data_IF_392416826815
#
_entry.id   IF_392416826815
#
_cell.length_a   1.000
_cell.length_b   1.000
_cell.length_c   1.000
_cell.angle_alpha   90.00
_cell.angle_beta   90.00
_cell.angle_gamma   90.00
#
_symmetry.space_group_name_H-M   'P 1'
#
loop_
_entity.id
_entity.type
_entity.pdbx_description
1 polymer ?
#
# COMPACT_ATOMS: atom_id res chain seq x y z
N UNK A 1 -26.03 1.16 21.67
CA UNK A 1 -26.47 -0.16 20.98
C UNK A 1 -26.61 0.66 19.49
N UNK A 2 -25.55 -0.07 18.43
CA UNK A 2 -25.70 0.29 17.22
C UNK A 2 -26.40 0.32 16.75
N UNK A 3 -28.25 0.72 16.45
CA UNK A 3 -29.11 -0.33 15.70
C UNK A 3 -28.70 0.36 14.36
N UNK A 4 -28.65 -1.06 13.46
CA UNK A 4 -29.56 -1.07 11.92
C UNK A 4 -30.21 -0.02 11.66
N UNK A 5 -29.28 0.86 11.14
CA UNK A 5 -29.93 1.99 10.39
C UNK A 5 -31.22 1.77 9.89
N UNK A 6 -32.36 2.60 10.05
CA UNK A 6 -33.82 1.96 9.16
C UNK A 6 -33.78 2.14 8.18
N UNK A 7 -34.12 0.55 7.64
CA UNK A 7 -34.37 0.42 6.20
C UNK A 7 -34.68 1.41 5.47
N UNK A 8 -34.08 2.44 4.25
CA UNK A 8 -34.19 3.64 3.48
C UNK A 8 -35.69 3.15 2.80
N UNK A 9 -36.65 4.51 3.89
CA UNK A 9 -38.43 4.36 3.12
C UNK A 9 -38.53 4.29 1.64
N UNK A 10 -37.80 5.02 1.05
CA UNK A 10 -37.97 5.41 -0.05
C UNK A 10 -36.52 4.06 -1.22
N UNK A 11 -37.59 3.60 -2.16
CA UNK A 11 -36.98 2.80 -2.89
C UNK A 11 -35.84 3.32 -4.04
N UNK A 12 -36.03 4.63 -4.10
CA UNK A 12 -34.94 5.29 -4.98
C UNK A 12 -33.58 5.08 -4.21
N UNK A 13 -33.71 5.29 -2.41
CA UNK A 13 -32.46 5.33 -1.89
C UNK A 13 -32.21 3.66 -2.23
N UNK A 14 -32.83 2.62 -1.53
CA UNK A 14 -32.17 1.33 -1.44
C UNK A 14 -32.35 0.75 -2.51
N UNK A 15 -32.36 0.59 -3.86
CA UNK A 15 -32.24 0.27 -5.17
C UNK A 15 -30.86 0.34 -5.68
N UNK A 16 -30.47 1.85 -5.59
CA UNK A 16 -28.86 1.89 -5.79
C UNK A 16 -27.87 1.55 -4.60
N UNK A 17 -28.39 1.84 -3.04
CA UNK A 17 -27.39 1.14 -2.50
C UNK A 17 -27.18 -0.25 -1.88
N UNK A 18 -28.26 -1.11 -2.60
CA UNK A 18 -28.31 -2.59 -2.50
C UNK A 18 -28.26 -3.45 -3.80
N UNK A 19 -28.88 -2.75 -4.74
CA UNK A 19 -28.58 -3.57 -5.63
C UNK A 19 -27.85 -3.23 -6.62
N UNK A 20 -27.23 -2.40 -6.57
CA UNK A 20 -26.08 -1.79 -7.58
C UNK A 20 -25.02 -2.62 -7.15
N UNK A 21 -24.65 -2.96 -6.07
CA UNK A 21 -23.55 -3.88 -5.77
C UNK A 21 -23.89 -4.99 -6.06
N UNK A 22 -24.88 -5.56 -6.27
CA UNK A 22 -25.55 -7.00 -6.85
C UNK A 22 -25.79 -6.99 -8.12
N UNK A 23 -25.91 -5.97 -8.98
CA UNK A 23 -25.58 -5.58 -10.56
C UNK A 23 -24.26 -5.51 -10.67
N UNK A 24 -23.63 -5.28 -10.43
CA UNK A 24 -21.99 -4.80 -10.50
C UNK A 24 -21.30 -6.70 -10.81
N UNK A 25 -21.79 -7.01 -9.06
CA UNK A 25 -21.13 -8.19 -8.92
C UNK A 25 -21.62 -9.26 -9.97
N UNK A 26 -22.80 -9.34 -9.99
CA UNK A 26 -23.62 -10.05 -11.64
C UNK A 26 -22.90 -9.93 -12.74
N UNK A 27 -22.69 -8.77 -13.04
CA UNK A 27 -22.08 -8.39 -14.47
C UNK A 27 -20.32 -8.59 -14.32
N UNK A 28 -19.61 -8.79 -13.09
CA UNK A 28 -18.81 -9.17 -13.78
C UNK A 28 -18.16 -10.60 -13.39
N UNK A 29 -19.29 -11.38 -12.80
CA UNK A 29 -19.66 -13.03 -12.87
C UNK A 29 -19.29 -13.39 -14.66
N UNK A 30 -20.55 -12.08 -15.11
CA UNK A 30 -20.99 -12.59 -16.67
C UNK A 30 -19.89 -12.44 -17.48
N UNK A 31 -18.84 -11.55 -17.27
CA UNK A 31 -17.74 -10.87 -17.97
C UNK A 31 -16.31 -12.19 -17.74
N UNK A 32 -16.49 -12.74 -16.30
CA UNK A 32 -15.35 -13.26 -16.02
C UNK A 32 -15.31 -14.71 -17.23
N UNK A 33 -16.00 -15.32 -17.86
CA UNK A 33 -15.66 -16.26 -19.38
C UNK A 33 -14.89 -15.49 -20.20
N UNK A 34 -14.65 -14.24 -20.40
CA UNK A 34 -14.44 -13.57 -21.60
C UNK A 34 -12.96 -13.20 -21.21
N UNK A 35 -12.35 -12.94 -19.38
CA UNK A 35 -11.12 -12.47 -19.22
C UNK A 35 -10.07 -14.03 -19.49
N UNK A 36 -9.04 -13.27 -20.31
CA UNK A 36 -7.74 -13.96 -20.35
C UNK A 36 -7.36 -14.84 -18.80
N UNK A 37 -6.82 -16.12 -18.92
CA UNK A 37 -6.35 -16.50 -17.53
C UNK A 37 -5.16 -15.66 -17.68
N UNK A 38 -4.08 -16.43 -16.42
CA UNK A 38 -2.89 -15.39 -16.01
C UNK A 38 -2.01 -16.13 -16.54
N UNK A 39 -0.97 -16.00 -17.59
CA UNK A 39 -0.21 -16.74 -17.84
C UNK A 39 1.17 -17.42 -16.96
N UNK A 40 1.30 -16.97 -15.78
CA UNK A 40 1.33 -17.67 -14.62
C UNK A 40 0.88 -18.33 -14.20
N UNK A 41 -0.66 -18.32 -13.62
CA UNK A 41 -1.22 -19.47 -13.42
C UNK A 41 -1.29 -20.52 -14.67
N UNK A 42 -1.32 -20.25 -15.55
CA UNK A 42 -1.37 -21.65 -16.97
C UNK A 42 0.13 -22.31 -16.30
N UNK A 43 1.30 -21.47 -16.18
CA UNK A 43 2.63 -22.36 -16.18
C UNK A 43 2.09 -23.30 -14.68
N UNK A 44 2.21 -22.02 -13.84
CA UNK A 44 1.58 -23.18 -12.45
C UNK A 44 0.75 -24.92 -12.67
N UNK A 45 -0.08 -24.77 -13.82
CA UNK A 45 -0.64 -25.98 -14.13
C UNK A 45 -0.26 -26.86 -15.40
N UNK A 46 1.61 -26.87 -15.61
CA UNK A 46 2.02 -27.30 -16.50
C UNK A 46 1.37 -27.07 -18.34
N UNK A 47 0.46 -26.20 -18.02
CA UNK A 47 0.06 -25.51 -19.49
C UNK A 47 0.38 -24.76 -20.31
N UNK A 48 1.91 -25.41 -20.45
CA UNK A 48 3.44 -24.31 -21.17
C UNK A 48 2.42 -23.73 -22.65
N UNK A 49 2.03 -24.15 -23.71
CA UNK A 49 2.09 -23.73 -24.84
C UNK A 49 0.70 -22.79 -24.72
N UNK A 50 -0.71 -23.30 -23.64
CA UNK A 50 -1.40 -21.99 -23.62
C UNK A 50 -1.27 -20.74 -23.01
N UNK A 51 -0.07 -20.69 -22.15
CA UNK A 51 0.55 -19.34 -21.59
C UNK A 51 1.02 -18.73 -22.34
N UNK A 52 2.09 -19.44 -23.62
CA UNK A 52 2.77 -18.89 -24.45
C UNK A 52 1.75 -18.39 -25.56
N UNK A 53 0.67 -18.91 -25.54
CA UNK A 53 -0.49 -18.36 -26.71
C UNK A 53 -1.16 -17.02 -25.86
N UNK A 54 -1.81 -16.90 -24.61
CA UNK A 54 -2.21 -15.94 -23.56
C UNK A 54 -1.03 -14.73 -23.50
N UNK A 55 0.22 -15.40 -23.69
CA UNK A 55 1.21 -13.98 -23.59
C UNK A 55 1.37 -13.24 -24.89
N UNK A 56 1.25 -13.71 -26.26
CA UNK A 56 0.91 -13.24 -27.05
C UNK A 56 0.13 -12.23 -27.27
N UNK A 57 -1.04 -12.39 -26.80
CA UNK A 57 -2.32 -11.61 -26.47
C UNK A 57 -2.49 -10.82 -25.92
N UNK A 58 -1.88 -10.92 -24.76
CA UNK A 58 -1.57 -9.61 -23.85
C UNK A 58 -0.64 -8.81 -24.26
N UNK A 59 0.76 -9.20 -25.17
CA UNK A 59 1.53 -7.84 -25.80
C UNK A 59 1.12 -7.47 -26.81
N UNK A 60 1.95 -6.24 -27.02
CA UNK A 60 1.24 -5.41 -28.33
C UNK A 60 2.57 -5.95 -29.65
N UNK A 61 2.20 -6.10 -31.02
CA UNK A 61 3.20 -6.57 -31.92
C UNK A 61 4.26 -5.48 -32.28
N UNK A 62 5.46 -6.50 -32.01
CA UNK A 62 6.99 -5.20 -31.81
C UNK A 62 7.27 -5.84 -30.33
N UNK A 63 6.70 -6.47 -29.27
CA UNK A 63 7.74 -6.64 -28.03
C UNK A 63 8.52 -7.84 -28.34
N UNK A 64 9.59 -7.91 -27.21
CA UNK A 64 10.41 -8.99 -27.87
C UNK A 64 9.78 -10.12 -26.68
N UNK A 65 8.41 -10.57 -26.70
CA UNK A 65 7.96 -11.65 -26.17
C UNK A 65 8.48 -13.06 -25.83
N UNK A 66 9.93 -13.07 -26.55
CA UNK A 66 10.22 -14.82 -26.72
C UNK A 66 11.29 -14.68 -25.55
N UNK A 67 11.79 -13.50 -25.85
CA UNK A 67 12.92 -13.21 -24.33
C UNK A 67 12.38 -12.97 -22.97
N UNK A 68 11.54 -12.59 -22.93
CA UNK A 68 10.54 -12.50 -21.86
C UNK A 68 10.34 -13.51 -21.43
N UNK A 69 9.76 -14.46 -22.21
CA UNK A 69 8.67 -15.64 -21.98
C UNK A 69 9.84 -16.83 -21.67
N UNK A 70 11.12 -16.52 -22.26
CA UNK A 70 12.44 -17.66 -21.48
C UNK A 70 12.81 -17.50 -20.38
N UNK A 71 12.83 -16.23 -20.09
CA UNK A 71 12.94 -15.50 -18.35
C UNK A 71 11.90 -15.84 -17.61
N UNK A 72 10.55 -16.00 -17.72
CA UNK A 72 9.26 -16.49 -17.10
C UNK A 72 9.05 -17.41 -16.83
N UNK A 73 9.38 -18.50 -17.52
CA UNK A 73 9.72 -20.05 -17.59
C UNK A 73 10.38 -20.41 -16.53
N UNK A 74 12.17 -19.73 -16.47
CA UNK A 74 12.61 -20.09 -15.32
C UNK A 74 12.52 -19.56 -14.48
N UNK A 75 11.94 -18.54 -13.99
CA UNK A 75 11.58 -17.57 -13.13
C UNK A 75 11.05 -19.06 -12.20
N UNK A 76 9.86 -19.11 -12.83
CA UNK A 76 8.71 -19.95 -12.53
C UNK A 76 9.26 -21.06 -11.93
N UNK A 77 9.73 -21.73 -13.36
CA UNK A 77 10.42 -23.05 -12.70
C UNK A 77 11.19 -23.32 -11.22
N UNK A 78 11.55 -22.62 -11.62
CA UNK A 78 12.45 -22.22 -9.95
C UNK A 78 11.51 -22.08 -8.60
N UNK A 79 10.97 -21.21 -8.92
CA UNK A 79 9.98 -20.82 -7.93
C UNK A 79 9.22 -21.60 -7.02
N UNK A 80 8.65 -22.18 -8.13
CA UNK A 80 8.09 -24.20 -7.74
C UNK A 80 8.86 -24.81 -7.51
N UNK A 81 10.38 -24.93 -7.93
CA UNK A 81 11.09 -26.47 -6.95
C UNK A 81 10.69 -25.62 -5.24
N UNK A 82 11.11 -24.29 -5.20
CA UNK A 82 11.54 -23.82 -4.02
C UNK A 82 10.31 -23.90 -3.35
N UNK A 83 9.03 -23.99 -3.64
CA UNK A 83 7.98 -23.98 -3.21
C UNK A 83 7.62 -25.64 -2.74
N UNK A 84 7.85 -26.49 -3.44
CA UNK A 84 7.50 -27.89 -3.52
C UNK A 84 8.96 -28.15 -2.35
N UNK A 85 9.79 -28.09 -2.28
CA UNK A 85 11.10 -28.44 -1.37
C UNK A 85 10.89 -27.86 -0.11
N UNK A 86 9.80 -26.73 0.10
CA UNK A 86 9.74 -25.90 1.19
C UNK A 86 8.39 -26.96 2.29
N UNK A 87 7.96 -27.02 3.31
CA UNK A 87 7.23 -27.49 4.21
C UNK A 87 5.88 -27.19 3.86
N UNK A 88 5.80 -25.49 3.31
CA UNK A 88 4.69 -24.85 3.43
C UNK A 88 5.27 -23.50 3.29
N UNK A 89 4.21 -22.58 2.21
CA UNK A 89 4.21 -21.52 1.58
C UNK A 89 4.23 -20.79 2.50
N UNK A 90 3.91 -20.72 3.92
CA UNK A 90 3.85 -19.65 4.89
C UNK A 90 5.11 -19.98 5.75
N UNK A 91 5.74 -21.11 5.64
CA UNK A 91 7.45 -21.43 6.32
C UNK A 91 8.30 -20.42 5.06
N UNK A 92 8.06 -20.91 3.67
CA UNK A 92 8.77 -20.09 3.55
C UNK A 92 8.88 -18.93 3.40
N UNK A 93 7.73 -17.76 2.91
CA UNK A 93 7.93 -16.64 3.58
C UNK A 93 8.16 -16.07 4.75
N UNK A 94 8.37 -17.06 6.00
CA UNK A 94 9.14 -16.56 7.46
C UNK A 94 10.77 -16.70 7.25
N UNK A 95 11.01 -17.55 6.09
CA UNK A 95 12.46 -17.78 5.98
C UNK A 95 13.41 -16.50 5.49
N UNK A 96 14.37 -16.61 5.93
CA UNK A 96 15.75 -16.27 5.70
C UNK A 96 15.67 -15.32 4.73
N UNK A 97 15.60 -15.79 3.69
CA UNK A 97 15.28 -15.45 2.12
C UNK A 97 13.84 -14.26 1.95
N UNK A 98 12.91 -14.67 2.65
CA UNK A 98 11.44 -13.74 1.91
C UNK A 98 11.05 -13.15 2.96
N UNK A 99 11.83 -13.08 4.14
CA UNK A 99 11.42 -12.81 5.48
C UNK A 99 11.02 -10.93 5.53
N UNK A 100 12.31 -10.44 4.78
CA UNK A 100 12.36 -9.04 4.67
C UNK A 100 11.35 -8.29 3.96
N UNK A 101 11.35 -9.14 2.70
CA UNK A 101 10.53 -8.58 1.84
C UNK A 101 9.03 -8.66 2.19
N UNK A 102 8.29 -9.71 2.99
CA UNK A 102 7.53 -10.03 3.70
C UNK A 102 7.16 -9.39 4.52
N UNK A 103 8.07 -8.77 5.35
CA UNK A 103 7.58 -8.06 6.48
C UNK A 103 7.16 -6.52 5.93
N UNK A 104 8.29 -6.26 4.98
CA UNK A 104 8.43 -5.47 4.70
C UNK A 104 6.72 -4.78 4.13
N UNK A 105 6.34 -5.95 2.86
CA UNK A 105 4.96 -5.68 2.39
C UNK A 105 3.55 -5.49 3.32
N UNK A 106 3.66 -6.34 4.52
CA UNK A 106 3.10 -6.39 5.41
C UNK A 106 3.13 -4.91 6.19
N UNK A 107 3.92 -4.65 6.43
CA UNK A 107 4.15 -3.29 7.40
C UNK A 107 3.62 -2.19 6.63
N UNK A 108 4.23 -1.97 5.28
CA UNK A 108 3.49 -1.16 4.00
C UNK A 108 2.03 -1.29 3.89
N UNK A 109 1.59 -1.99 3.92
CA UNK A 109 0.14 -2.24 3.42
C UNK A 109 -0.49 -1.72 4.82
N UNK A 110 -0.24 -2.06 6.07
CA UNK A 110 -0.59 -1.98 7.53
C UNK A 110 -0.64 -0.20 7.04
N UNK A 111 0.21 0.36 7.05
CA UNK A 111 0.54 1.63 7.65
C UNK A 111 0.12 2.56 6.33
N UNK A 112 -0.33 2.17 5.11
CA UNK A 112 -0.97 2.64 4.56
C UNK A 112 -2.42 2.75 4.56
N UNK A 113 -3.54 1.95 5.53
CA UNK A 113 -4.29 2.52 6.57
C UNK A 113 -4.04 3.17 7.36
N UNK A 114 -3.15 3.12 8.18
CA UNK A 114 -3.05 4.05 9.33
C UNK A 114 -2.79 5.42 9.02
N UNK A 115 -2.49 5.72 7.85
CA UNK A 115 -2.49 7.24 7.42
C UNK A 115 -3.46 8.13 7.29
N UNK A 116 -4.84 7.35 7.42
CA UNK A 116 -5.78 8.68 8.50
C UNK A 116 -6.52 9.12 6.99
N UNK A 117 -6.35 8.70 6.00
CA UNK A 117 -7.28 8.76 4.80
C UNK A 117 -8.96 8.08 5.24
N UNK A 118 -9.31 6.34 5.61
CA UNK A 118 -10.56 6.29 6.67
C UNK A 118 -10.70 7.25 7.50
N UNK A 119 -10.02 7.64 8.38
CA UNK A 119 -10.92 8.46 9.05
C UNK A 119 -11.70 9.96 8.80
N UNK A 120 -10.73 10.10 7.34
CA UNK A 120 -11.46 11.38 7.15
C UNK A 120 -12.65 10.96 5.79
N UNK A 121 -12.43 9.70 5.77
CA UNK A 121 -13.59 9.33 4.92
C UNK A 121 -14.78 9.27 5.44
N UNK A 122 -14.62 8.30 6.73
CA UNK A 122 -16.00 8.32 7.69
C UNK A 122 -16.20 9.36 8.49
N UNK A 123 -15.43 10.37 8.80
CA UNK A 123 -15.43 11.93 9.46
C UNK A 123 -15.81 13.42 8.83
N UNK A 124 -14.96 13.52 7.64
CA UNK A 124 -15.46 14.09 7.08
C UNK A 124 -16.61 14.81 6.68
N UNK A 125 -17.74 14.22 6.74
CA UNK A 125 -18.97 15.36 6.42
C UNK A 125 -18.91 16.10 8.21
N UNK A 126 -18.65 15.65 8.68
CA UNK A 126 -18.46 16.04 10.61
C UNK A 126 -17.92 17.24 10.26
N UNK A 127 -16.35 16.95 9.91
CA UNK A 127 -15.31 18.17 9.68
C UNK A 127 -15.79 18.83 8.98
N UNK A 128 -16.35 19.09 7.65
CA UNK A 128 -17.33 19.32 6.91
C UNK A 128 -18.31 20.55 7.43
N UNK A 129 -19.01 20.02 8.31
CA UNK A 129 -20.08 20.61 8.88
C UNK A 129 -19.54 21.24 9.99
N UNK A 130 -18.75 21.36 10.68
CA UNK A 130 -17.78 22.12 11.51
C UNK A 130 -17.65 23.35 11.31
N UNK A 131 -16.98 23.51 9.59
CA UNK A 131 -16.75 24.71 8.89
C UNK A 131 -17.54 25.45 8.59
N UNK A 132 -18.87 25.30 8.40
CA UNK A 132 -20.28 26.02 8.77
C UNK A 132 -20.91 25.52 6.83
N UNK A 133 -20.16 24.31 6.20
CA UNK A 133 -20.75 23.69 5.02
C UNK A 133 -21.61 22.80 5.56
N UNK A 134 -23.19 23.42 5.22
CA UNK A 134 -23.96 23.07 5.57
C UNK A 134 -24.82 21.69 4.59
N UNK A 135 -24.46 21.68 3.22
CA UNK A 135 -24.66 20.73 2.10
C UNK A 135 -23.84 19.78 2.25
N UNK A 136 -23.76 18.84 3.10
CA UNK A 136 -22.97 17.61 3.47
C UNK A 136 -22.95 16.84 2.34
N UNK A 137 -24.09 16.77 1.47
CA UNK A 137 -24.05 15.44 0.42
C UNK A 137 -23.45 16.08 -1.01
N UNK A 138 -23.21 17.26 -1.08
CA UNK A 138 -22.81 18.51 -2.69
C UNK A 138 -21.29 17.68 -2.01
N UNK A 139 -20.64 18.46 -0.99
CA UNK A 139 -19.10 18.32 -0.19
C UNK A 139 -18.51 16.85 -0.96
N UNK A 140 -19.11 15.80 0.05
CA UNK A 140 -18.90 14.44 -0.12
C UNK A 140 -18.87 14.18 -1.90
N UNK A 141 -19.44 14.25 -2.49
CA UNK A 141 -19.76 13.80 -3.62
C UNK A 141 -18.91 14.55 -4.65
N UNK A 142 -17.86 16.02 -4.28
CA UNK A 142 -17.15 16.89 -4.70
C UNK A 142 -15.84 16.21 -4.07
N UNK A 143 -15.21 15.75 -3.12
CA UNK A 143 -14.25 14.65 -2.70
C UNK A 143 -13.97 13.86 -3.26
N UNK A 144 -15.13 13.14 -3.47
CA UNK A 144 -15.31 11.47 -3.86
C UNK A 144 -14.98 11.51 -5.50
N UNK A 145 -15.50 12.83 -6.15
CA UNK A 145 -15.03 13.03 -7.83
C UNK A 145 -13.31 13.61 -7.77
N UNK A 146 -13.15 14.31 -7.00
CA UNK A 146 -11.70 14.71 -6.87
C UNK A 146 -10.72 13.52 -6.57
N UNK A 147 -11.23 12.23 -5.66
CA UNK A 147 -10.54 11.00 -5.40
C UNK A 147 -10.56 10.59 -7.09
N UNK A 148 -11.40 10.04 -7.65
CA UNK A 148 -11.39 9.69 -8.79
C UNK A 148 -10.03 9.74 -9.45
N UNK A 149 -10.58 11.44 -9.95
CA UNK A 149 -9.65 12.34 -11.05
C UNK A 149 -8.31 12.24 -10.54
N UNK A 150 -7.52 12.56 -9.25
CA UNK A 150 -6.45 12.52 -8.99
C UNK A 150 -6.32 10.83 -8.62
N UNK A 151 -6.59 9.98 -8.25
CA UNK A 151 -6.39 8.58 -8.78
C UNK A 151 -6.07 8.28 -10.21
N UNK A 152 -6.89 8.73 -11.02
CA UNK A 152 -6.46 8.86 -13.21
C UNK A 152 -5.09 9.76 -12.81
N UNK A 153 -4.86 10.40 -12.53
CA UNK A 153 -3.49 11.32 -12.09
C UNK A 153 -2.58 10.65 -11.32
N UNK A 154 -2.64 9.75 -10.72
CA UNK A 154 -1.84 8.81 -10.17
C UNK A 154 -1.61 7.90 -10.88
N UNK A 155 -2.20 7.30 -12.19
CA UNK A 155 -1.93 5.72 -12.89
C UNK A 155 -1.09 6.98 -13.85
N UNK A 156 -1.49 7.68 -14.04
CA UNK A 156 -0.98 8.48 -15.44
C UNK A 156 0.53 8.97 -15.42
N UNK A 157 0.96 9.63 -14.27
CA UNK A 157 1.92 9.67 -13.24
C UNK A 157 2.92 8.69 -12.65
N UNK A 158 2.18 7.71 -12.12
CA UNK A 158 2.83 6.47 -11.62
C UNK A 158 3.99 5.86 -12.71
N UNK A 159 3.68 5.41 -13.42
CA UNK A 159 4.58 4.44 -14.50
C UNK A 159 5.98 5.45 -14.81
N UNK A 160 5.79 7.16 -14.50
CA UNK A 160 6.68 7.77 -14.95
C UNK A 160 8.09 7.72 -14.02
N UNK A 161 7.47 7.51 -13.05
CA UNK A 161 8.71 8.05 -11.88
C UNK A 161 9.37 6.65 -11.08
N UNK A 162 9.87 6.59 -10.12
CA UNK A 162 10.16 5.58 -9.09
C UNK A 162 9.28 5.56 -8.10
N UNK A 163 9.13 4.27 -7.88
CA UNK A 163 8.17 4.04 -6.92
C UNK A 163 8.17 4.26 -5.66
N UNK A 164 9.61 4.07 -4.56
CA UNK A 164 9.78 4.68 -3.59
C UNK A 164 9.71 6.37 -3.76
N UNK A 165 9.72 7.28 -4.61
CA UNK A 165 10.15 8.33 -4.73
C UNK A 165 8.40 8.87 -4.21
N UNK A 166 8.02 8.12 -5.27
CA UNK A 166 6.13 8.85 -4.98
C UNK A 166 5.81 8.76 -4.05
N UNK A 167 5.60 7.51 -2.74
CA UNK A 167 5.67 6.78 -1.83
C UNK A 167 6.04 8.44 -0.89
N UNK A 168 7.68 8.69 -1.02
CA UNK A 168 7.84 9.68 0.05
C UNK A 168 7.39 11.03 -0.56
N UNK A 169 7.34 11.12 -1.89
CA UNK A 169 6.92 13.02 -1.96
C UNK A 169 5.18 13.08 -1.57
N UNK A 170 4.77 12.17 -1.77
CA UNK A 170 3.42 12.18 -1.34
C UNK A 170 2.77 11.97 -0.25
N UNK A 171 3.74 10.72 0.54
CA UNK A 171 3.54 11.41 2.12
C UNK A 171 4.00 12.62 2.66
N UNK A 172 5.00 13.33 2.08
CA UNK A 172 5.69 14.19 2.34
C UNK A 172 4.09 15.27 2.12
N UNK A 173 3.07 15.26 0.97
CA UNK A 173 2.14 16.07 0.69
C UNK A 173 1.51 16.32 1.66
N UNK A 174 0.91 14.79 2.11
CA UNK A 174 0.05 14.88 3.47
C UNK A 174 -0.12 14.85 4.70
N UNK A 175 1.84 14.94 4.97
CA UNK A 175 2.13 15.83 6.02
C UNK A 175 2.00 16.69 6.45
N UNK A 176 2.39 17.69 5.53
CA UNK A 176 1.95 19.22 5.44
C UNK A 176 0.56 19.40 4.80
N UNK A 177 -0.50 18.48 4.69
CA UNK A 177 -2.29 18.81 4.49
C UNK A 177 -2.48 18.55 5.52
N UNK A 178 -1.95 17.40 6.71
CA UNK A 178 -2.29 17.41 7.92
C UNK A 178 -2.45 18.38 8.53
N UNK A 179 -0.84 18.91 8.82
CA UNK A 179 -0.54 19.85 9.82
C UNK A 179 -1.60 21.10 9.62
N UNK A 180 -1.12 21.13 8.25
CA UNK A 180 -2.26 22.53 7.69
C UNK A 180 -3.48 22.35 8.49
N UNK A 181 -4.32 21.19 8.12
CA UNK A 181 -5.13 21.17 8.54
C UNK A 181 -5.83 21.36 10.25
N UNK A 182 -4.60 20.47 10.69
CA UNK A 182 -4.83 20.70 12.55
C UNK A 182 -4.42 21.76 12.68
N UNK A 183 -3.64 22.37 12.30
CA UNK A 183 -3.44 24.17 13.18
C UNK A 183 -4.68 25.08 12.62
N UNK A 184 -5.26 25.12 11.44
CA UNK A 184 -6.10 25.89 10.83
C UNK A 184 -7.50 25.52 12.11
N UNK A 185 -7.79 23.90 12.44
CA UNK A 185 -8.54 23.82 13.74
C UNK A 185 -8.55 24.25 14.77
N UNK A 186 -6.91 24.12 15.06
CA UNK A 186 -7.01 25.14 16.12
C UNK A 186 -6.94 26.51 16.33
N UNK A 187 -6.85 27.02 15.48
CA UNK A 187 -6.95 28.68 15.18
C UNK A 187 -8.32 28.93 14.43
N UNK A 188 -9.91 28.79 14.93
CA UNK A 188 -10.79 29.22 13.91
C UNK A 188 -10.78 30.54 13.55
N UNK A 189 -10.90 30.89 12.41
CA UNK A 189 -10.89 32.44 11.52
C UNK A 189 -11.85 31.91 10.24
N UNK A 190 -12.76 32.65 9.54
CA UNK A 190 -13.63 32.73 8.38
C UNK A 190 -12.65 32.59 7.49
N UNK A 191 -11.70 33.12 7.67
CA UNK A 191 -10.13 32.61 6.08
C UNK A 191 -9.58 31.38 6.38
N UNK A 192 -9.63 31.25 7.57
CA UNK A 192 -8.73 29.49 8.18
C UNK A 192 -9.73 28.77 7.40
N UNK A 193 -11.04 28.61 7.56
CA UNK A 193 -11.79 27.69 7.32
C UNK A 193 -11.42 27.40 5.44
N UNK A 194 -11.63 27.90 4.70
CA UNK A 194 -11.04 27.85 3.13
C UNK A 194 -9.73 27.54 3.05
N UNK A 195 -8.67 27.66 3.98
CA UNK A 195 -7.17 27.10 3.68
C UNK A 195 -7.60 25.74 4.69
N UNK A 196 -8.17 25.58 5.96
CA UNK A 196 -8.25 23.91 5.58
C UNK A 196 -8.78 23.04 4.82
N UNK A 197 -10.20 23.34 4.22
CA UNK A 197 -10.32 22.94 2.97
C UNK A 197 -9.74 22.40 2.14
N UNK A 198 -8.33 23.09 1.86
CA UNK A 198 -7.46 23.06 0.89
C UNK A 198 -6.29 21.84 0.78
N UNK A 199 -5.95 22.46 2.55
CA UNK A 199 -5.08 21.39 3.79
C UNK A 199 -5.83 19.98 3.20
N UNK A 200 -6.74 19.74 3.49
CA UNK A 200 -7.33 18.55 3.55
C UNK A 200 -7.87 18.00 2.07
N UNK A 201 -8.09 18.69 0.84
CA UNK A 201 -7.68 18.38 -0.21
C UNK A 201 -6.84 17.94 -1.19
N UNK A 202 -5.63 18.55 -0.65
CA UNK A 202 -4.12 18.71 -0.76
C UNK A 202 -3.17 17.17 -0.25
N UNK A 203 -4.25 17.38 1.00
CA UNK A 203 -4.01 15.57 1.48
C UNK A 203 -4.47 14.33 0.78
N UNK A 204 -5.66 14.63 0.17
CA UNK A 204 -6.96 13.90 -0.55
C UNK A 204 -5.45 13.34 -1.70
N UNK A 205 -5.41 14.57 -2.23
CA UNK A 205 -4.89 14.39 -3.67
C UNK A 205 -3.31 13.66 -3.59
N UNK A 206 -2.75 14.03 -2.17
CA UNK A 206 -1.47 13.28 -1.75
C UNK A 206 -1.60 11.77 -2.03
N UNK A 207 -2.31 11.36 -1.18
CA UNK A 207 -2.33 10.48 -1.06
C UNK A 207 -2.89 9.41 -2.36
N UNK A 208 -4.06 9.88 -3.33
CA UNK A 208 -4.43 9.40 -4.52
C UNK A 208 -3.32 8.68 -5.02
N UNK A 209 -2.70 9.73 -5.20
CA UNK A 209 -1.31 9.66 -6.35
C UNK A 209 0.20 8.79 -5.42
N UNK A 210 -0.13 8.95 -4.27
CA UNK A 210 0.75 7.69 -4.21
C UNK A 210 0.79 6.88 -3.16
N UNK A 211 0.39 7.00 -1.56
CA UNK A 211 0.31 5.93 -0.71
C UNK A 211 -1.32 4.75 -1.30
N UNK A 212 -2.06 5.41 -1.30
CA UNK A 212 -3.56 4.85 -1.83
C UNK A 212 -3.20 3.91 -2.87
N UNK A 213 -2.12 4.00 -4.21
CA UNK A 213 -2.48 3.47 -5.31
C UNK A 213 -0.93 2.76 -5.41
N UNK A 214 0.19 3.12 -4.96
CA UNK A 214 1.14 2.35 -5.20
C UNK A 214 1.85 1.67 -4.09
N UNK A 215 0.66 1.69 -2.56
CA UNK A 215 0.97 0.98 -1.26
C UNK A 215 0.43 -0.77 -1.73
N UNK A 216 -0.20 -0.86 -2.47
CA UNK A 216 -0.89 -2.18 -3.00
C UNK A 216 0.06 -2.69 -3.84
N UNK A 217 0.56 -1.64 -5.10
CA UNK A 217 1.26 -2.56 -6.39
C UNK A 217 2.78 -2.71 -5.72
N UNK A 218 3.29 -1.72 -4.74
CA UNK A 218 4.57 -2.19 -4.38
C UNK A 218 4.82 -3.71 -3.34
N UNK A 219 3.87 -3.24 -2.46
CA UNK A 219 3.24 -4.77 -1.71
C UNK A 219 3.40 -5.72 -2.56
N UNK A 220 3.04 -6.08 -3.46
CA UNK A 220 2.80 -7.36 -4.28
C UNK A 220 3.95 -7.48 -5.38
N UNK A 221 4.73 -6.09 -5.58
CA UNK A 221 6.51 -6.26 -6.61
C UNK A 221 7.13 -6.85 -5.50
N UNK A 222 7.37 -6.50 -4.43
CA UNK A 222 8.18 -7.51 -3.38
C UNK A 222 8.26 -8.97 -3.19
N UNK A 223 7.30 -9.63 -3.17
CA UNK A 223 6.72 -11.18 -3.43
C UNK A 223 7.02 -11.58 -4.54
N UNK A 224 7.70 -12.83 -4.36
CA UNK A 224 7.87 -14.35 -5.26
C UNK A 224 6.35 -14.24 -6.01
N UNK A 225 5.61 -14.19 -7.38
CA UNK A 225 4.25 -14.62 -7.96
C UNK A 225 3.78 -15.80 -7.13
N UNK A 226 4.50 -17.14 -6.79
CA UNK A 226 4.30 -18.15 -6.29
C UNK A 226 3.29 -18.07 -4.71
N UNK A 227 4.09 -17.15 -4.33
CA UNK A 227 4.03 -16.75 -2.78
C UNK A 227 2.81 -15.41 -2.89
N UNK A 228 3.10 -14.66 -3.45
CA UNK A 228 2.06 -13.61 -3.66
C UNK A 228 0.24 -13.77 -3.10
N UNK A 229 -0.25 -15.06 -3.47
CA UNK A 229 -1.48 -15.33 -2.63
C UNK A 229 -1.37 -15.34 -1.30
N UNK A 230 -0.61 -16.20 -0.68
CA UNK A 230 -0.58 -16.43 0.60
C UNK A 230 -0.01 -14.63 1.13
N UNK A 231 1.27 -14.27 1.12
CA UNK A 231 1.89 -12.56 1.39
C UNK A 231 0.23 -11.95 1.46
N UNK A 232 -0.39 -12.14 0.29
CA UNK A 232 -1.66 -10.82 0.13
C UNK A 232 -2.46 -11.04 0.73
N UNK A 233 -2.99 -12.71 0.96
CA UNK A 233 -3.79 -12.65 2.48
C UNK A 233 -3.79 -12.00 3.72
N UNK A 234 -2.37 -12.96 4.31
CA UNK A 234 -1.89 -11.95 5.17
C UNK A 234 -1.89 -10.16 5.35
N UNK A 235 -0.90 -9.65 4.12
CA UNK A 235 -1.43 -8.34 4.28
C UNK A 235 -2.95 -7.21 4.05
N UNK A 236 -3.71 -8.73 3.69
CA UNK A 236 -4.77 -8.01 3.61
C UNK A 236 -5.53 -7.91 4.65
N UNK A 237 -4.99 -9.19 5.65
CA UNK A 237 -5.80 -9.21 6.63
C UNK A 237 -5.81 -8.05 8.31
N UNK A 238 -4.07 -8.19 8.06
CA UNK A 238 -3.53 -7.01 8.72
C UNK A 238 -4.15 -5.42 8.03
N UNK A 239 -4.06 -5.11 7.03
CA UNK A 239 -4.79 -3.92 6.38
C UNK A 239 -6.14 -3.34 7.10
N UNK A 240 -7.22 -4.55 7.01
CA UNK A 240 -8.43 -4.36 7.29
C UNK A 240 -8.83 -4.18 9.00
N UNK A 241 -7.95 -4.98 9.49
CA UNK A 241 -7.47 -4.99 10.94
C UNK A 241 -7.09 -3.49 11.61
N UNK A 242 -6.31 -2.40 10.47
CA UNK A 242 -5.75 -1.44 10.84
C UNK A 242 -6.85 -0.85 11.07
N UNK A 243 -7.83 -0.98 9.70
CA UNK A 243 -8.44 0.24 9.37
C UNK A 243 -9.64 -0.27 10.21
N UNK A 244 -9.96 -1.37 10.65
CA UNK A 244 -11.15 -1.30 11.54
C UNK A 244 -11.09 -0.77 13.35
N UNK A 245 -9.24 -1.10 13.62
CA UNK A 245 -9.17 0.23 14.86
C UNK A 245 -8.84 1.08 14.51
N UNK A 246 -8.90 1.64 13.02
CA UNK A 246 -9.14 3.16 13.17
C UNK A 246 -10.37 3.67 13.14
N UNK A 247 -10.96 2.97 12.50
CA UNK A 247 -12.69 2.89 12.89
C UNK A 247 -13.54 2.75 14.43
N UNK A 248 -12.94 1.80 15.09
CA UNK A 248 -13.14 2.15 15.93
C UNK A 248 -12.58 3.04 17.41
N UNK A 249 -11.56 3.35 17.36
CA UNK A 249 -10.72 4.14 17.80
C UNK A 249 -10.43 5.40 17.52
N UNK A 250 -10.63 6.10 16.54
CA UNK A 250 -10.39 7.52 16.09
C UNK A 250 -11.55 8.29 16.32
N UNK A 251 -13.02 7.64 16.44
CA UNK A 251 -13.78 8.56 16.98
C UNK A 251 -13.95 8.33 18.53
N UNK A 252 -13.36 7.80 19.22
CA UNK A 252 -13.34 7.92 20.77
C UNK A 252 -12.01 8.99 20.95
N UNK A 253 -10.80 9.28 20.29
CA UNK A 253 -10.16 10.19 20.29
C UNK A 253 -10.27 11.36 19.96
N UNK A 254 -11.41 11.54 18.69
CA UNK A 254 -11.87 12.67 18.11
C UNK A 254 -13.11 13.49 18.73
N UNK A 255 -13.33 12.55 20.51
CA UNK A 255 -14.68 13.02 20.80
C UNK A 255 -14.25 14.44 21.66
N UNK A 256 -14.99 15.15 22.42
CA UNK A 256 -15.32 16.30 22.38
C UNK A 256 -14.67 16.77 24.01
N UNK A 257 -14.53 15.33 24.51
CA UNK A 257 -13.99 15.08 26.18
C UNK A 257 -12.57 14.47 26.31
N UNK A 258 -11.77 14.02 24.78
CA UNK A 258 -10.24 13.98 24.68
C UNK A 258 -9.90 15.45 23.33
N UNK A 259 -9.19 15.06 22.19
CA UNK A 259 -8.37 15.68 21.23
C UNK A 259 -9.24 16.15 20.86
N UNK A 260 -10.93 16.18 20.53
CA UNK A 260 -12.12 17.08 19.68
C UNK A 260 -10.96 17.36 18.29
N UNK A 261 -10.94 18.54 17.81
CA UNK A 261 -10.91 18.94 16.14
C UNK A 261 -9.44 18.87 15.71
N UNK A 262 -8.59 18.52 17.32
CA UNK A 262 -7.52 18.23 17.09
C UNK A 262 -6.77 16.68 16.80
N UNK A 263 -7.68 15.84 16.77
CA UNK A 263 -7.36 14.60 16.67
C UNK A 263 -6.83 13.96 15.50
N UNK A 264 -7.02 14.95 14.48
CA UNK A 264 -6.42 14.62 13.06
C UNK A 264 -4.68 15.05 13.20
N UNK A 265 -4.29 15.66 14.03
CA UNK A 265 -3.06 16.10 14.49
C UNK A 265 -1.88 14.55 14.72
N UNK A 266 -2.58 13.56 14.89
CA UNK A 266 -2.10 11.95 15.32
C UNK A 266 -1.54 11.17 13.64
N UNK A 267 -2.34 12.08 13.04
CA UNK A 267 -2.00 11.38 11.46
C UNK A 267 -0.33 11.98 10.97
N UNK A 268 -0.10 13.32 10.89
CA UNK A 268 1.38 13.71 10.60
C UNK A 268 2.77 13.21 11.75
N UNK A 269 2.51 12.20 12.66
CA UNK A 269 3.28 11.68 13.53
C UNK A 269 3.50 10.06 12.68
N UNK A 270 2.21 9.73 12.69
CA UNK A 270 2.87 8.44 12.00
C UNK A 270 2.81 8.32 10.36
N UNK A 271 2.64 9.61 10.21
CA UNK A 271 3.12 9.77 8.51
C UNK A 271 4.67 9.58 8.55
N UNK A 272 5.29 10.80 9.24
CA UNK A 272 6.70 10.23 9.37
C UNK A 272 7.32 9.30 9.91
N UNK A 273 6.76 8.57 10.51
CA UNK A 273 7.28 6.67 11.02
C UNK A 273 7.18 6.39 9.76
N UNK A 274 6.03 6.17 8.67
CA UNK A 274 5.89 6.10 7.66
C UNK A 274 6.89 6.28 6.85
N UNK A 275 7.18 7.64 6.23
CA UNK A 275 8.38 8.19 5.33
C UNK A 275 9.54 7.38 5.87
N UNK A 276 10.45 7.46 6.99
CA UNK A 276 11.11 7.22 7.87
C UNK A 276 10.78 5.40 7.23
N UNK A 277 10.42 4.89 7.62
CA UNK A 277 10.36 3.26 6.75
C UNK A 277 10.15 2.86 5.42
N UNK A 278 9.68 4.09 4.45
CA UNK A 278 10.12 3.97 3.10
C UNK A 278 11.15 4.02 2.72
N UNK A 279 11.94 5.14 3.75
CA UNK A 279 13.64 5.59 3.14
C UNK A 279 14.65 4.85 3.85
N UNK A 280 13.95 3.64 4.88
CA UNK A 280 14.88 2.72 5.49
C UNK A 280 14.47 1.35 4.38
N UNK A 281 13.68 1.43 4.77
CA UNK A 281 13.59 -0.32 3.96
C UNK A 281 12.78 -0.58 2.98
N UNK A 282 12.41 0.31 2.16
CA UNK A 282 11.69 0.15 0.88
C UNK A 282 12.82 0.29 -0.27
N UNK A 283 12.73 -0.50 -0.99
CA UNK A 283 13.88 -0.55 -2.16
C UNK A 283 13.25 0.13 -3.40
N UNK A 284 13.87 0.63 -4.30
CA UNK A 284 13.07 0.76 -5.66
C UNK A 284 13.00 -0.23 -6.84
N UNK A 285 11.30 -0.29 -6.87
CA UNK A 285 10.87 -1.61 -7.35
C UNK A 285 10.62 -1.55 -9.22
N UNK A 286 11.00 -0.02 -9.22
CA UNK A 286 10.70 0.50 -10.43
C UNK A 286 11.16 -0.12 -11.86
N UNK A 287 10.36 -1.36 -12.86
CA UNK A 287 11.36 -1.92 -14.06
C UNK A 287 11.68 -2.98 -13.70
N UNK A 288 12.02 -3.51 -12.12
CA UNK A 288 12.52 -5.02 -11.87
C UNK A 288 12.03 -6.08 -11.50
N UNK A 289 12.57 -6.90 -12.26
CA UNK A 289 11.25 -8.24 -11.89
C UNK A 289 11.81 -8.85 -10.66
N UNK A 290 10.63 -9.54 -9.61
CA UNK A 290 10.45 -10.14 -8.80
C UNK A 290 11.47 -10.94 -8.05
N UNK A 291 12.55 -11.46 -8.83
CA UNK A 291 14.02 -11.89 -8.86
C UNK A 291 14.74 -11.34 -8.92
N UNK A 292 15.03 -9.89 -9.46
CA UNK A 292 15.91 -9.04 -9.25
C UNK A 292 15.78 -8.47 -8.13
N UNK A 293 14.65 -8.09 -7.61
CA UNK A 293 13.98 -6.96 -6.28
C UNK A 293 14.11 -8.34 -5.33
N UNK A 294 14.61 -9.47 -5.31
CA UNK A 294 14.79 -10.34 -4.29
C UNK A 294 16.47 -10.42 -4.19
N UNK A 295 17.30 -10.63 -5.63
CA UNK A 295 18.73 -10.06 -4.90
C UNK A 295 18.93 -8.86 -4.57
N UNK A 296 18.05 -8.14 -4.74
CA UNK A 296 18.58 -6.39 -4.10
C UNK A 296 18.70 -6.60 -2.53
N UNK A 297 17.91 -7.68 -2.01
CA UNK A 297 18.03 -7.79 -0.22
C UNK A 297 18.92 -9.04 -0.11
N UNK A 298 19.93 -9.80 -0.84
CA UNK A 298 20.47 -10.46 -0.92
C UNK A 298 22.10 -9.95 -0.88
N UNK A 299 22.24 -9.08 -1.98
CA UNK A 299 23.22 -7.97 -1.67
C UNK A 299 23.69 -7.29 -0.54
N UNK A 300 22.61 -6.86 0.05
CA UNK A 300 22.53 -6.00 1.03
C UNK A 300 22.78 -6.70 2.14
N UNK A 301 22.45 -8.11 2.20
CA UNK A 301 22.53 -9.33 3.49
C UNK A 301 23.94 -9.67 3.37
N UNK A 302 24.59 -9.83 2.39
CA UNK A 302 26.21 -10.35 1.71
C UNK A 302 27.35 -9.00 1.93
N UNK A 303 27.05 -7.96 2.00
CA UNK A 303 27.23 -6.80 2.27
C UNK A 303 27.41 -6.36 3.58
N UNK A 304 26.05 -6.81 4.47
CA UNK A 304 25.60 -6.05 5.79
C UNK A 304 27.20 -7.48 6.42
N UNK A 305 27.05 -8.55 6.62
CA UNK A 305 27.93 -10.01 6.88
C UNK A 305 29.03 -9.67 7.00
N UNK A 306 29.40 -9.13 5.31
CA UNK A 306 31.16 -9.00 5.21
C UNK A 306 31.51 -7.61 6.13
N UNK A 307 30.74 -6.39 6.55
CA UNK A 307 30.80 -5.23 7.12
C UNK A 307 31.05 -5.75 8.76
N UNK A 308 29.80 -6.88 9.00
CA UNK A 308 29.61 -7.28 10.37
C UNK A 308 31.11 -8.21 10.89
N UNK A 309 31.73 -8.96 9.37
CA UNK A 309 32.86 -10.06 9.83
C UNK A 309 34.35 -8.89 10.19
N UNK A 310 34.17 -8.13 9.12
CA UNK A 310 35.23 -7.20 9.14
C UNK A 310 35.66 -6.66 10.14
N UNK A 311 34.56 -5.87 11.13
CA UNK A 311 34.20 -5.01 12.25
C UNK A 311 34.37 -6.14 13.49
N UNK A 312 34.12 -7.59 13.56
CA UNK A 312 34.58 -8.34 14.15
C UNK A 312 35.74 -8.48 13.93
N UNK A 313 36.93 -8.77 13.01
CA UNK A 313 37.71 -9.30 12.76
C UNK A 313 38.80 -7.87 13.43
N UNK A 314 37.94 -6.68 13.26
CA UNK A 314 39.04 -5.59 13.92
C UNK A 314 38.77 -5.25 15.29
N UNK A 315 38.03 -5.59 15.84
CA UNK A 315 37.84 -5.75 17.53
C UNK A 315 38.65 -6.86 17.65
N UNK A 316 38.79 -8.03 17.17
CA UNK A 316 39.71 -9.40 17.88
C UNK A 316 40.46 -8.89 17.77
N UNK A 317 41.17 -8.35 16.66
CA UNK A 317 43.01 -7.99 16.55
C UNK A 317 43.31 -6.71 17.61
N UNK A 318 42.52 -5.38 18.03
CA UNK A 318 42.57 -4.67 18.84
C UNK A 318 42.64 -5.14 20.02
N UNK A 319 41.88 -6.59 20.37
CA UNK A 319 42.03 -7.09 21.91
C UNK A 319 43.32 -7.52 22.09
N UNK A 320 43.59 -8.59 20.57
CA UNK A 320 45.38 -9.60 20.73
C UNK A 320 46.05 -8.45 21.12
N UNK A 321 46.09 -6.93 20.19
CA UNK A 321 47.13 -6.02 20.15
C UNK A 321 46.88 -5.73 21.68
N UNK A 322 46.22 -5.39 22.55
CA UNK A 322 46.07 -4.64 23.67
C UNK A 322 46.33 -5.94 25.04
N UNK A 323 46.71 -7.18 24.43
CA UNK A 323 46.86 -7.98 25.30
C UNK A 323 48.50 -8.08 25.00
N UNK A 324 49.18 -8.02 23.64
CA UNK A 324 50.63 -8.09 23.62
C UNK A 324 51.68 -6.55 24.06
N UNK A 325 50.28 -6.00 24.55
CA UNK A 325 51.20 -4.59 25.08
C UNK A 325 51.30 -3.94 26.35
N UNK A 326 50.98 -4.92 27.61
CA UNK A 326 51.35 -4.64 28.95
C UNK A 326 52.46 -5.40 29.42
N UNK A 327 53.50 -4.47 29.90
CA UNK A 327 54.86 -5.39 30.18
C UNK A 327 54.78 -5.74 31.53
#
# INVERSE_FOLDING_TARGET
MYAIPDAPSSTWQFMPLFGGPVVIGVLQVAVMPCILESPIWLLHRRQVDQAHLVMNQLYLPGDDVDSHWSLLVATMERQTQETESSSSKLSLLVSAKYRKQFSIAVVLSTMQQLCGMNALVVYGPTMFKAIGIHELRLSSTIVNFGRFHDMYLGMKFGDRFNRRTLLLVGSAGMIVGSLGFTVCQTYPSATNNWVQITCMLAFVASFCMSVGSLGWIVSTELIPEVLGASSGAIATCCTWTAQFFIGVYFQQISSVGHWGSQAFGIFPAVLVVFVLFVWICVPDTRTQTTDQVTAMFYSDDDNQKQSDDDAFVYWTSDKENCILSSP
#
